data_IF_404629387352
#
_entry.id   IF_404629387352
#
_cell.length_a   1.000
_cell.length_b   1.000
_cell.length_c   1.000
_cell.angle_alpha   90.00
_cell.angle_beta   90.00
_cell.angle_gamma   90.00
#
_symmetry.space_group_name_H-M   'P 1'
#
loop_
_entity.id
_entity.type
_entity.pdbx_description
1 polymer ?
#
# COMPACT_ATOMS: atom_id res chain seq x y z
N UNK A 1 -7.13 7.33 -18.86
CA UNK A 1 -6.13 6.54 -18.03
C UNK A 1 -5.28 5.95 -19.07
N UNK A 2 -4.37 5.88 -18.65
CA UNK A 2 -2.94 5.60 -19.53
C UNK A 2 -3.26 3.98 -19.30
N UNK A 3 -1.93 3.28 -19.87
CA UNK A 3 -1.46 1.95 -20.58
C UNK A 3 -1.07 1.44 -19.00
N UNK A 4 -0.97 2.05 -17.69
CA UNK A 4 -0.52 1.29 -16.32
C UNK A 4 -1.81 1.96 -15.89
N UNK A 5 -2.61 2.75 -16.05
CA UNK A 5 -3.60 3.15 -14.96
C UNK A 5 -5.40 2.35 -15.52
N UNK A 6 -5.40 2.19 -14.00
CA UNK A 6 -7.37 1.41 -13.99
C UNK A 6 -8.07 2.40 -13.28
N UNK A 7 -9.30 2.54 -14.05
CA UNK A 7 -10.50 3.10 -13.58
C UNK A 7 -11.61 1.83 -13.08
N UNK A 8 -11.83 2.03 -12.18
CA UNK A 8 -13.44 0.79 -11.77
C UNK A 8 -14.52 1.34 -11.20
N UNK A 9 -15.49 1.81 -11.99
CA UNK A 9 -16.70 1.56 -11.25
C UNK A 9 -17.55 1.12 -10.57
N UNK A 10 -17.71 1.23 -9.54
CA UNK A 10 -18.20 0.10 -8.45
C UNK A 10 -19.44 0.76 -8.07
N UNK A 11 -20.27 -0.37 -7.82
CA UNK A 11 -22.06 0.34 -7.47
C UNK A 11 -21.88 -0.96 -6.07
N UNK A 12 -22.73 0.13 -5.09
CA UNK A 12 -22.84 -0.62 -4.13
C UNK A 12 -24.23 -0.07 -3.41
N UNK A 13 -24.78 -0.93 -1.81
CA UNK A 13 -25.69 -0.22 -1.41
C UNK A 13 -26.21 0.85 -1.75
N UNK A 14 -25.05 1.86 -1.08
CA UNK A 14 -24.79 3.25 -0.92
C UNK A 14 -24.64 4.37 -2.54
N UNK A 15 -24.55 3.45 -3.29
CA UNK A 15 -24.15 4.64 -4.16
C UNK A 15 -22.91 3.94 -5.43
N UNK A 16 -22.96 4.64 -6.09
CA UNK A 16 -21.76 4.33 -6.97
C UNK A 16 -20.45 5.10 -6.84
N UNK A 17 -18.95 4.01 -6.77
CA UNK A 17 -17.76 4.60 -7.02
C UNK A 17 -17.05 4.78 -7.85
N UNK A 18 -16.05 5.27 -7.13
CA UNK A 18 -15.15 5.15 -9.12
C UNK A 18 -13.80 5.31 -8.32
N UNK A 19 -12.66 4.51 -8.36
CA UNK A 19 -11.63 3.47 -7.72
C UNK A 19 -10.57 3.58 -8.53
N UNK A 20 -9.87 4.44 -8.58
CA UNK A 20 -8.66 4.91 -9.65
C UNK A 20 -7.09 4.29 -9.07
N UNK A 21 -6.55 3.10 -9.47
CA UNK A 21 -5.81 2.92 -9.73
C UNK A 21 -4.16 2.51 -10.58
N UNK A 22 -2.74 3.12 -10.39
CA UNK A 22 -2.36 3.23 -11.15
C UNK A 22 -1.11 2.62 -11.10
N UNK A 23 -0.34 1.83 -11.75
CA UNK A 23 0.60 1.29 -11.69
C UNK A 23 2.28 2.32 -12.42
N UNK A 24 1.91 3.17 -12.14
CA UNK A 24 2.91 4.05 -12.49
C UNK A 24 4.19 4.27 -12.04
N UNK A 25 5.25 4.06 -12.84
CA UNK A 25 7.26 4.23 -11.90
C UNK A 25 7.42 5.41 -10.82
N UNK A 26 6.84 6.61 -11.40
CA UNK A 26 6.96 7.71 -10.76
C UNK A 26 5.65 7.99 -9.61
N UNK A 27 4.46 7.65 -9.99
CA UNK A 27 3.56 8.11 -9.30
C UNK A 27 2.50 6.79 -9.09
N UNK A 28 2.48 5.66 -8.52
CA UNK A 28 1.63 4.51 -8.36
C UNK A 28 0.86 4.81 -6.98
N UNK A 29 -0.72 4.66 -7.03
CA UNK A 29 -1.38 4.92 -6.40
C UNK A 29 -2.79 4.32 -6.63
N UNK A 30 -3.67 4.16 -5.12
CA UNK A 30 -5.50 3.88 -5.46
C UNK A 30 -5.47 4.22 -4.32
N UNK A 31 -7.08 4.65 -4.92
CA UNK A 31 -8.09 5.55 -3.95
C UNK A 31 -9.29 6.23 -4.66
N UNK A 32 -10.44 6.49 -4.11
CA UNK A 32 -11.66 6.56 -4.71
C UNK A 32 -11.55 7.91 -4.79
N UNK A 33 -12.11 8.20 -6.03
CA UNK A 33 -12.44 9.29 -6.73
C UNK A 33 -13.75 10.12 -7.14
N UNK A 34 -13.97 11.11 -7.04
CA UNK A 34 -15.56 11.75 -7.49
C UNK A 34 -15.16 12.39 -9.02
N UNK A 35 -13.77 12.25 -9.75
CA UNK A 35 -13.46 12.94 -11.20
C UNK A 35 -13.15 11.33 -12.27
N UNK A 36 -13.83 11.73 -12.98
CA UNK A 36 -14.35 11.06 -14.21
C UNK A 36 -12.90 11.19 -15.05
N UNK A 37 -11.86 10.59 -15.72
CA UNK A 37 -10.58 10.22 -16.23
C UNK A 37 -11.28 10.20 -17.99
N UNK A 38 -10.56 11.10 -18.82
CA UNK A 38 -11.25 11.56 -20.50
C UNK A 38 -10.64 9.46 -20.90
N UNK A 39 -11.11 8.42 -21.29
CA UNK A 39 -10.39 7.05 -21.42
C UNK A 39 -9.89 7.81 -23.06
N UNK A 40 -9.06 6.85 -23.24
CA UNK A 40 -8.62 6.52 -24.70
C UNK A 40 -9.69 6.17 -25.71
N UNK A 41 -8.89 6.38 -27.14
CA UNK A 41 -10.04 5.59 -28.21
C UNK A 41 -9.84 4.70 -28.40
N UNK A 42 -9.04 4.08 -27.90
CA UNK A 42 -8.60 2.69 -28.03
C UNK A 42 -8.71 1.61 -26.57
N UNK A 43 -9.30 1.03 -26.08
CA UNK A 43 -8.87 0.90 -24.46
C UNK A 43 -7.26 -0.51 -24.51
N UNK A 44 -6.42 0.01 -23.73
CA UNK A 44 -5.32 -1.24 -23.55
C UNK A 44 -5.86 -2.36 -23.48
N UNK A 45 -4.84 -3.42 -24.33
CA UNK A 45 -5.20 -4.85 -23.86
C UNK A 45 -5.24 -5.52 -22.50
N UNK A 46 -5.01 -5.11 -21.76
CA UNK A 46 -4.79 -5.38 -20.11
C UNK A 46 -6.61 -4.68 -19.60
N UNK A 47 -6.92 -3.60 -19.77
CA UNK A 47 -8.52 -3.45 -19.71
C UNK A 47 -9.37 -4.21 -20.41
N UNK A 48 -9.28 -4.62 -21.44
CA UNK A 48 -10.09 -5.45 -22.36
C UNK A 48 -10.23 -7.16 -22.01
N UNK A 49 -8.86 -7.48 -21.42
CA UNK A 49 -8.80 -8.98 -20.64
C UNK A 49 -9.85 -8.49 -19.51
N UNK A 50 -9.52 -7.39 -18.87
CA UNK A 50 -10.64 -7.22 -17.20
C UNK A 50 -12.10 -7.30 -17.55
N UNK A 51 -12.60 -6.38 -18.68
CA UNK A 51 -14.10 -6.17 -19.47
C UNK A 51 -14.08 -7.89 -19.58
N UNK A 52 -13.46 -8.32 -20.06
CA UNK A 52 -14.09 -9.74 -20.95
C UNK A 52 -14.77 -10.68 -19.52
N UNK A 53 -14.01 -10.34 -18.44
CA UNK A 53 -13.86 -11.63 -17.47
C UNK A 53 -14.67 -10.91 -16.38
N UNK A 54 -14.45 -10.01 -16.06
CA UNK A 54 -14.74 -9.21 -14.69
C UNK A 54 -16.09 -8.05 -14.53
N UNK A 55 -16.19 -7.81 -15.98
CA UNK A 55 -17.46 -6.49 -16.37
C UNK A 55 -18.97 -7.81 -15.32
N UNK A 56 -19.26 -6.56 -14.91
CA UNK A 56 -20.64 -7.07 -14.05
C UNK A 56 -20.17 -7.83 -13.14
N UNK A 57 -19.21 -8.56 -12.60
CA UNK A 57 -18.56 -9.18 -11.43
C UNK A 57 -18.87 -8.35 -10.28
N UNK A 58 -18.50 -9.29 -9.28
CA UNK A 58 -19.21 -8.90 -7.82
C UNK A 58 -17.80 -8.82 -6.88
N UNK A 59 -17.33 -7.88 -6.20
CA UNK A 59 -15.90 -8.05 -5.03
C UNK A 59 -16.79 -8.93 -3.69
N UNK A 60 -15.62 -9.81 -4.04
CA UNK A 60 -16.58 -10.32 -1.98
C UNK A 60 -15.75 -10.59 -1.36
N UNK A 61 -14.02 -9.75 -1.46
CA UNK A 61 -13.25 -9.86 -0.33
C UNK A 61 -12.27 -8.47 -1.07
N UNK A 62 -11.17 -7.87 -0.47
CA UNK A 62 -10.01 -7.01 -0.06
C UNK A 62 -9.61 -6.97 0.98
N UNK A 63 -8.44 -7.16 0.54
CA UNK A 63 -7.19 -7.05 1.84
C UNK A 63 -6.04 -7.21 0.98
N UNK A 64 -5.03 -7.07 2.42
CA UNK A 64 -4.01 -6.70 2.37
C UNK A 64 -3.22 -7.85 3.03
N UNK A 65 -2.41 -8.44 2.49
CA UNK A 65 -1.28 -9.50 2.58
C UNK A 65 -0.18 -8.99 3.96
N UNK A 66 -0.12 -9.48 5.12
CA UNK A 66 0.52 -8.34 5.95
C UNK A 66 0.24 -7.70 6.24
N UNK A 67 1.38 -6.34 6.06
CA UNK A 67 2.10 -5.20 5.69
C UNK A 67 2.73 -4.94 4.35
N UNK A 68 2.22 -5.90 3.44
CA UNK A 68 3.44 -5.54 1.96
C UNK A 68 2.11 -4.46 1.64
N UNK A 69 2.89 -3.52 0.35
CA UNK A 69 2.23 -2.51 -0.35
C UNK A 69 1.55 -3.55 -1.48
N UNK A 70 0.70 -4.27 -1.55
CA UNK A 70 -0.40 -4.99 -1.96
C UNK A 70 -1.34 -5.34 -1.26
N UNK A 71 -2.32 -5.09 -2.64
CA UNK A 71 -4.02 -5.40 -2.35
C UNK A 71 -4.60 -5.80 -3.54
N UNK A 72 -5.41 -6.59 -2.55
CA UNK A 72 -6.04 -7.95 -3.50
C UNK A 72 -7.35 -7.97 -3.48
N UNK A 73 -7.81 -8.20 -4.70
CA UNK A 73 -9.39 -8.20 -4.84
C UNK A 73 -10.22 -9.33 -5.27
N UNK A 74 -10.86 -9.70 -4.60
CA UNK A 74 -11.44 -11.32 -5.12
C UNK A 74 -12.44 -10.98 -5.65
N UNK A 75 -12.90 -11.60 -6.64
CA UNK A 75 -14.12 -11.10 -7.46
C UNK A 75 -14.67 -12.54 -8.18
N UNK A 76 -15.96 -12.23 -8.08
CA UNK A 76 -16.67 -13.57 -8.73
C UNK A 76 -17.57 -12.91 -9.65
N UNK A 77 -17.44 -13.70 -10.55
CA UNK A 77 -18.50 -13.82 -12.41
C UNK A 77 -18.92 -14.71 -12.52
N UNK A 78 -19.57 -14.63 -13.55
CA UNK A 78 -20.27 -15.76 -14.39
C UNK A 78 -19.28 -15.98 -15.93
N UNK A 79 -18.81 -17.10 -16.02
CA UNK A 79 -18.24 -17.63 -17.13
C UNK A 79 -19.17 -17.16 -18.57
N UNK A 80 -18.81 -17.13 -20.08
CA UNK A 80 -19.38 -17.42 -21.03
C UNK A 80 -20.69 -18.69 -20.62
N UNK A 81 -20.00 -19.84 -20.24
CA UNK A 81 -21.25 -20.84 -19.86
C UNK A 81 -22.31 -20.50 -18.65
N UNK A 82 -22.24 -19.31 -18.24
CA UNK A 82 -22.84 -19.21 -16.76
C UNK A 82 -22.55 -19.60 -15.73
N UNK A 83 -21.29 -20.41 -15.44
CA UNK A 83 -20.72 -21.19 -14.72
C UNK A 83 -20.33 -19.97 -13.59
N UNK A 84 -20.14 -20.06 -12.29
CA UNK A 84 -19.76 -19.28 -10.86
C UNK A 84 -18.26 -19.32 -11.43
N UNK A 85 -17.29 -18.44 -11.39
CA UNK A 85 -15.94 -18.50 -12.20
C UNK A 85 -15.61 -17.31 -10.57
N UNK A 86 -13.74 -17.19 -10.03
CA UNK A 86 -13.53 -16.86 -9.20
C UNK A 86 -12.08 -16.04 -9.66
N UNK A 87 -11.67 -15.10 -9.47
CA UNK A 87 -10.65 -14.39 -10.14
C UNK A 87 -9.95 -13.29 -8.98
N UNK A 88 -9.05 -12.81 -9.21
CA UNK A 88 -8.08 -11.97 -8.15
C UNK A 88 -7.49 -10.77 -8.99
N UNK A 89 -7.39 -9.45 -8.74
CA UNK A 89 -6.73 -8.32 -9.03
C UNK A 89 -6.15 -8.07 -8.14
N UNK A 90 -4.70 -8.01 -8.51
CA UNK A 90 -3.56 -7.52 -7.15
C UNK A 90 -3.35 -6.34 -7.81
N UNK A 91 -3.19 -5.05 -7.06
CA UNK A 91 -2.63 -3.97 -7.27
C UNK A 91 -1.02 -4.35 -6.41
N UNK A 92 -0.22 -4.17 -6.93
CA UNK A 92 1.52 -3.95 -6.66
C UNK A 92 1.56 -2.58 -6.96
N UNK A 93 2.25 -1.63 -5.36
CA UNK A 93 2.65 -0.15 -5.43
C UNK A 93 3.86 -0.25 -4.70
N UNK A 94 5.15 -0.39 -5.26
CA UNK A 94 6.57 -0.44 -5.27
C UNK A 94 7.43 0.15 -6.24
N UNK A 95 7.10 1.97 -6.36
CA UNK A 95 7.29 2.77 -6.90
C UNK A 95 7.65 2.06 -8.08
N UNK A 96 8.59 2.05 -8.88
CA UNK A 96 8.98 1.27 -10.44
C UNK A 96 8.50 0.15 -10.71
N UNK A 97 8.68 -0.78 -9.48
CA UNK A 97 8.12 -2.23 -9.58
C UNK A 97 6.63 -2.60 -9.48
N UNK A 98 5.91 -1.26 -9.64
CA UNK A 98 4.65 -1.66 -9.18
C UNK A 98 4.00 -2.30 -10.39
N UNK A 99 2.56 -2.71 -10.13
CA UNK A 99 2.18 -3.51 -11.17
C UNK A 99 0.19 -3.75 -10.82
N UNK A 100 -0.43 -4.00 -11.97
CA UNK A 100 -1.53 -4.35 -11.62
C UNK A 100 -1.80 -5.97 -12.58
N UNK A 101 -2.11 -6.94 -11.46
CA UNK A 101 -1.89 -8.03 -12.32
C UNK A 101 -3.44 -9.30 -11.89
N UNK A 102 -3.62 -9.76 -12.62
CA UNK A 102 -4.69 -10.43 -12.76
C UNK A 102 -4.87 -12.01 -12.77
N UNK A 103 -5.28 -12.82 -11.81
CA UNK A 103 -5.10 -13.79 -12.06
C UNK A 103 -6.21 -14.96 -11.43
N UNK A 104 -6.28 -15.88 -11.83
CA UNK A 104 -7.18 -16.98 -11.50
C UNK A 104 -7.10 -17.54 -10.20
N UNK A 105 -8.26 -18.25 -9.21
CA UNK A 105 -8.32 -18.78 -8.06
C UNK A 105 -7.27 -19.31 -7.81
N UNK A 106 -6.52 -19.72 -8.40
CA UNK A 106 -5.56 -21.05 -8.09
C UNK A 106 -3.86 -20.34 -8.25
N UNK A 107 -3.75 -19.25 -8.39
CA UNK A 107 -2.63 -17.68 -8.51
C UNK A 107 -2.26 -18.24 -9.70
N UNK A 108 -2.63 -18.14 -10.76
CA UNK A 108 -2.18 -18.56 -12.31
C UNK A 108 -2.54 -17.57 -13.13
N UNK A 109 -1.35 -16.42 -13.38
CA UNK A 109 -1.56 -15.33 -14.10
C UNK A 109 -2.32 -14.86 -15.37
N UNK A 110 -3.63 -14.51 -15.57
CA UNK A 110 -4.28 -14.16 -16.85
C UNK A 110 -3.42 -13.40 -17.71
N UNK A 111 -3.63 -12.02 -17.34
CA UNK A 111 -2.70 -10.87 -17.63
C UNK A 111 -1.93 -9.81 -16.35
N UNK A 112 -1.46 -8.61 -17.01
CA UNK A 112 -0.77 -7.78 -15.97
C UNK A 112 -0.90 -6.49 -17.04
N UNK A 113 -1.08 -4.88 -16.55
CA UNK A 113 -0.90 -4.13 -16.93
C UNK A 113 0.55 -4.12 -17.57
N UNK A 114 1.66 -4.28 -16.55
CA UNK A 114 3.24 -4.28 -17.38
C UNK A 114 3.59 -6.42 -17.59
N UNK A 115 4.03 -6.68 -18.51
CA UNK A 115 4.29 -7.73 -18.67
C UNK A 115 5.55 -8.01 -18.18
N UNK A 116 6.20 -8.61 -17.50
CA UNK A 116 8.04 -9.14 -16.96
C UNK A 116 8.66 -10.26 -17.57
N UNK A 117 9.05 -10.42 -18.13
CA UNK A 117 9.45 -11.70 -18.74
C UNK A 117 11.11 -11.65 -17.96
N UNK A 118 11.57 -13.07 -17.65
CA UNK A 118 12.75 -13.56 -17.20
C UNK A 118 14.03 -12.60 -17.88
N UNK A 119 14.08 -12.20 -19.27
CA UNK A 119 15.37 -11.49 -19.64
C UNK A 119 15.10 -10.09 -19.16
N UNK A 120 13.93 -9.71 -18.23
CA UNK A 120 13.70 -7.82 -17.81
C UNK A 120 14.30 -8.06 -16.41
N UNK A 121 13.62 -9.43 -15.91
CA UNK A 121 13.79 -9.60 -14.23
C UNK A 121 14.05 -10.98 -14.32
N UNK A 122 15.75 -11.34 -13.31
CA UNK A 122 15.73 -12.72 -13.00
C UNK A 122 15.20 -13.54 -11.82
N UNK A 123 14.23 -12.29 -11.23
CA UNK A 123 14.11 -12.46 -9.50
C UNK A 123 12.54 -12.98 -9.73
N UNK A 124 11.63 -12.33 -10.98
CA UNK A 124 10.27 -12.43 -10.88
C UNK A 124 9.53 -12.26 -12.20
N UNK A 125 9.50 -13.82 -12.83
CA UNK A 125 8.52 -13.40 -14.18
C UNK A 125 6.96 -13.00 -13.81
N UNK A 126 5.96 -11.82 -14.58
CA UNK A 126 4.76 -11.52 -14.69
C UNK A 126 4.56 -11.74 -16.05
N UNK A 127 4.04 -12.80 -16.31
CA UNK A 127 3.86 -13.16 -17.55
C UNK A 127 2.24 -14.13 -17.69
N UNK A 128 1.36 -14.07 -18.73
CA UNK A 128 0.53 -15.22 -18.93
C UNK A 128 0.70 -16.06 -18.52
N UNK A 129 0.18 -17.01 -18.19
CA UNK A 129 0.31 -18.44 -17.65
C UNK A 129 1.28 -18.99 -16.97
N UNK A 130 2.07 -17.32 -15.87
CA UNK A 130 3.03 -17.88 -14.80
C UNK A 130 1.93 -17.89 -13.70
N UNK A 131 2.80 -18.56 -12.36
CA UNK A 131 2.25 -18.45 -11.15
C UNK A 131 2.65 -16.97 -10.77
N UNK A 132 1.54 -16.70 -10.03
CA UNK A 132 1.65 -15.11 -8.99
C UNK A 132 2.61 -15.28 -7.80
N UNK A 133 3.82 -14.62 -7.47
CA UNK A 133 4.48 -14.88 -6.39
C UNK A 133 4.53 -13.33 -5.49
N UNK A 134 4.34 -13.35 -4.64
CA UNK A 134 4.67 -12.03 -3.89
C UNK A 134 6.26 -11.85 -3.96
N UNK A 135 6.42 -10.46 -4.19
CA UNK A 135 7.89 -9.93 -4.62
C UNK A 135 9.13 -10.43 -3.24
N UNK A 136 9.89 -10.77 -3.88
CA UNK A 136 10.91 -11.06 -2.77
C UNK A 136 11.39 -10.23 -1.85
N UNK A 137 11.59 -8.66 -2.32
CA UNK A 137 11.71 -7.84 -2.08
C UNK A 137 11.71 -7.37 0.08
N UNK A 138 10.66 -8.24 0.43
CA UNK A 138 10.62 -8.51 1.98
C UNK A 138 10.74 -9.45 3.25
N UNK A 139 11.69 -10.52 2.35
CA UNK A 139 11.72 -11.57 2.66
C UNK A 139 12.64 -11.31 4.28
N UNK A 140 13.35 -11.03 4.72
CA UNK A 140 14.50 -10.66 5.25
C UNK A 140 13.53 -9.77 6.12
N UNK A 141 12.17 -9.04 5.97
CA UNK A 141 11.89 -8.04 7.42
C UNK A 141 10.83 -9.34 8.11
N UNK A 142 9.91 -8.66 9.44
CA UNK A 142 8.84 -9.40 10.11
C UNK A 142 7.80 -8.21 9.70
N UNK A 143 6.67 -9.41 9.83
CA UNK A 143 5.66 -9.08 9.65
C UNK A 143 5.17 -8.15 10.65
N UNK A 144 5.32 -6.84 10.98
CA UNK A 144 4.80 -6.36 12.40
C UNK A 144 3.72 -6.44 12.88
N UNK A 145 2.57 -7.08 12.58
CA UNK A 145 1.28 -7.16 13.07
C UNK A 145 1.77 -8.41 14.01
N UNK A 146 2.51 -9.43 13.82
CA UNK A 146 2.37 -10.34 14.17
C UNK A 146 3.80 -10.23 15.65
N UNK A 147 3.96 -9.07 15.87
CA UNK A 147 5.27 -9.15 16.54
C UNK A 147 5.09 -8.24 17.89
N UNK A 148 5.43 -8.62 19.15
CA UNK A 148 5.20 -7.35 20.59
C UNK A 148 6.13 -7.05 20.76
N UNK A 149 5.85 -6.44 21.84
CA UNK A 149 7.03 -5.44 22.38
C UNK A 149 8.25 -5.80 22.61
N UNK A 150 8.22 -7.39 23.15
CA UNK A 150 9.65 -7.32 23.68
C UNK A 150 10.23 -8.28 22.64
N UNK A 151 9.59 -8.81 21.51
CA UNK A 151 10.13 -9.32 20.36
C UNK A 151 10.95 -7.99 19.62
N UNK A 152 9.57 -6.87 19.42
CA UNK A 152 10.29 -5.98 18.78
C UNK A 152 11.65 -5.21 19.35
N UNK A 153 11.75 -5.05 20.39
CA UNK A 153 13.05 -4.92 21.47
C UNK A 153 14.26 -5.48 21.12
N UNK A 154 14.25 -6.92 21.01
CA UNK A 154 15.04 -7.80 20.61
C UNK A 154 15.68 -7.53 19.11
N UNK A 155 14.73 -7.18 18.23
CA UNK A 155 15.04 -7.64 17.06
C UNK A 155 15.60 -6.12 16.47
N UNK A 156 14.83 -5.06 17.44
CA UNK A 156 15.96 -3.54 16.74
C UNK A 156 17.56 -3.87 17.58
N UNK A 157 17.67 -4.39 18.42
CA UNK A 157 18.25 -3.93 19.56
C UNK A 157 20.02 -4.90 18.37
N UNK A 158 19.31 -6.03 17.92
CA UNK A 158 19.95 -6.83 17.03
C UNK A 158 20.71 -6.67 16.10
N UNK A 159 20.59 -4.96 16.26
CA UNK A 159 21.32 -4.36 14.34
C UNK A 159 21.91 -3.12 15.54
N UNK A 160 23.27 -2.43 14.62
CA UNK A 160 24.42 -1.81 14.83
C UNK A 160 23.83 -0.58 13.74
N UNK A 161 22.42 0.35 14.53
CA UNK A 161 21.82 0.99 13.43
C UNK A 161 21.30 1.95 14.18
N UNK A 162 21.10 3.14 13.92
CA UNK A 162 19.95 4.23 14.48
C UNK A 162 18.67 3.90 14.66
N UNK A 163 18.15 4.53 15.55
CA UNK A 163 16.68 3.79 16.06
C UNK A 163 15.87 3.81 14.47
N UNK A 164 15.35 4.77 14.19
CA UNK A 164 14.60 5.13 12.79
C UNK A 164 15.34 4.09 11.86
N UNK A 165 16.31 3.81 11.21
CA UNK A 165 16.74 2.42 10.35
C UNK A 165 17.06 1.35 10.97
N UNK A 166 16.68 0.58 11.75
CA UNK A 166 16.57 0.07 12.50
C UNK A 166 15.31 -0.12 12.71
N UNK A 167 14.45 -0.06 12.89
CA UNK A 167 12.81 -0.05 12.34
C UNK A 167 12.22 -0.69 10.97
N UNK A 168 12.69 0.92 10.54
CA UNK A 168 12.46 0.55 8.80
C UNK A 168 13.14 -0.58 8.04
N UNK A 169 14.10 -0.91 8.36
CA UNK A 169 14.88 -2.09 8.01
C UNK A 169 14.62 -3.58 8.45
N UNK A 170 13.75 -3.63 9.44
CA UNK A 170 13.25 -5.29 10.29
C UNK A 170 12.26 -5.15 10.24
N UNK A 171 11.19 -3.80 9.71
CA UNK A 171 9.59 -4.58 9.80
C UNK A 171 9.21 -4.35 8.02
N UNK A 172 8.35 -5.06 7.90
CA UNK A 172 7.73 -5.08 6.36
C UNK A 172 6.58 -3.20 6.41
N UNK A 173 6.29 -2.61 5.26
CA UNK A 173 5.30 -1.78 5.53
C UNK A 173 5.69 -0.87 6.08
N UNK A 174 6.61 -0.37 7.04
CA UNK A 174 7.02 0.68 7.86
C UNK A 174 7.81 1.51 7.49
N UNK A 175 7.30 2.27 6.96
CA UNK A 175 8.27 3.52 6.22
C UNK A 175 9.26 4.58 6.75
N UNK A 176 10.47 5.40 6.22
CA UNK A 176 11.26 5.69 7.67
C UNK A 176 10.62 7.26 8.15
N UNK A 177 9.29 7.60 7.26
CA UNK A 177 8.43 8.31 8.24
C UNK A 177 8.07 7.88 9.47
N UNK A 178 6.66 6.65 9.18
CA UNK A 178 6.34 5.85 10.26
C UNK A 178 7.25 5.92 11.58
N UNK A 179 8.39 5.29 10.79
CA UNK A 179 9.69 5.10 12.25
C UNK A 179 10.06 6.36 12.64
N UNK A 180 10.49 7.04 11.65
CA UNK A 180 10.52 9.01 12.47
C UNK A 180 9.22 9.20 13.74
N UNK A 181 7.51 8.97 13.23
CA UNK A 181 7.25 8.88 13.95
C UNK A 181 6.64 8.23 15.52
N UNK A 182 7.28 6.57 15.32
CA UNK A 182 7.31 5.82 16.57
C UNK A 182 8.42 6.20 17.49
N UNK A 183 9.75 6.70 17.35
CA UNK A 183 10.39 7.21 17.80
C UNK A 183 10.31 8.69 18.66
N UNK A 184 9.68 9.47 17.88
CA UNK A 184 9.27 10.61 17.99
C UNK A 184 8.03 10.68 19.41
N UNK A 185 7.27 9.49 19.09
CA UNK A 185 5.90 9.41 20.05
C UNK A 185 6.43 8.82 21.54
N UNK A 186 7.59 7.72 21.37
CA UNK A 186 8.35 7.38 22.62
C UNK A 186 9.40 8.30 23.13
N UNK A 187 9.61 9.96 22.64
CA UNK A 187 10.13 10.82 23.18
C UNK A 187 11.67 10.31 23.08
N UNK A 188 12.48 9.65 21.70
CA UNK A 188 13.44 9.16 21.23
C UNK A 188 14.28 9.99 19.99
N UNK A 189 14.99 10.38 19.75
CA UNK A 189 15.79 10.65 18.74
C UNK A 189 15.85 9.69 17.26
N UNK A 190 15.25 9.85 16.77
CA UNK A 190 15.40 8.30 15.25
C UNK A 190 16.52 8.53 14.50
N UNK A 191 17.45 9.72 14.92
CA UNK A 191 18.77 9.53 13.99
C UNK A 191 19.89 9.19 15.09
N UNK A 192 19.69 9.07 16.35
CA UNK A 192 20.53 8.16 17.62
C UNK A 192 20.56 7.13 17.69
N UNK A 193 21.59 6.05 17.57
CA UNK A 193 21.90 4.78 17.85
C UNK A 193 20.98 3.98 18.67
N UNK A 194 20.64 2.74 18.35
CA UNK A 194 19.62 1.68 19.37
C UNK A 194 20.36 1.68 20.28
N UNK A 195 21.87 1.38 20.30
CA UNK A 195 22.27 1.46 22.04
C UNK A 195 22.66 2.51 22.70
N UNK A 196 22.09 3.66 22.17
CA UNK A 196 22.55 5.12 23.20
C UNK A 196 21.34 4.62 24.25
N UNK A 197 19.92 4.17 24.59
CA UNK A 197 18.89 3.90 25.29
C UNK A 197 19.28 2.82 25.58
N UNK A 198 18.32 2.79 27.18
CA UNK A 198 18.46 1.48 27.80
C UNK A 198 17.30 0.91 27.86
N UNK A 199 17.19 -0.44 28.34
CA UNK A 199 16.32 -1.24 27.53
C UNK A 199 14.88 -0.66 28.27
N UNK A 200 14.90 0.24 29.38
CA UNK A 200 13.42 0.16 29.52
C UNK A 200 12.73 1.65 28.64
N UNK A 201 13.59 2.42 27.92
CA UNK A 201 13.72 3.16 27.02
C UNK A 201 12.97 2.52 25.52
N UNK A 202 13.50 1.78 25.22
CA UNK A 202 13.50 0.72 24.48
C UNK A 202 12.10 -0.21 24.55
N UNK A 203 11.44 -0.51 25.12
CA UNK A 203 10.22 -1.16 25.76
C UNK A 203 9.20 0.00 25.28
N UNK A 204 9.48 1.03 25.78
CA UNK A 204 8.85 2.41 25.85
C UNK A 204 8.11 2.31 24.01
N UNK A 205 9.19 2.41 23.40
CA UNK A 205 9.07 2.44 22.14
C UNK A 205 8.31 1.28 21.47
N UNK A 206 8.50 0.19 22.06
CA UNK A 206 8.27 -0.61 21.76
C UNK A 206 6.59 -0.89 22.47
N UNK A 207 6.04 -0.05 23.05
CA UNK A 207 4.77 -0.35 23.73
C UNK A 207 4.45 0.68 22.56
N UNK A 208 4.56 1.86 22.34
CA UNK A 208 4.25 2.80 20.79
C UNK A 208 4.23 1.96 19.73
N UNK A 209 5.16 0.98 19.36
CA UNK A 209 5.19 0.39 18.37
C UNK A 209 3.72 -0.82 18.33
N UNK A 210 3.13 -1.15 19.54
CA UNK A 210 2.84 -2.19 20.08
C UNK A 210 1.21 -1.42 19.38
N UNK A 211 1.15 -0.22 19.94
CA UNK A 211 -0.48 0.04 20.23
C UNK A 211 -0.48 0.73 18.52
N UNK A 212 0.75 1.40 17.75
CA UNK A 212 0.09 1.45 16.02
C UNK A 212 -0.06 0.60 15.37
N UNK A 213 0.35 -0.50 15.90
CA UNK A 213 -0.16 -1.53 14.98
C UNK A 213 -1.46 -2.51 15.65
N UNK A 214 -1.78 -1.91 17.10
CA UNK A 214 -3.35 -2.39 17.48
C UNK A 214 -4.40 -1.35 16.50
N UNK A 215 -3.92 -0.53 16.03
CA UNK A 215 -4.84 0.82 15.29
C UNK A 215 -5.24 0.74 14.30
N UNK A 216 -3.93 -0.44 13.36
CA UNK A 216 -3.66 -0.18 12.31
C UNK A 216 -4.64 -1.93 11.65
N UNK A 217 -4.60 -2.43 12.88
CA UNK A 217 -5.48 -3.81 12.87
C UNK A 217 -6.78 -3.35 13.41
N UNK A 218 -6.94 -3.05 13.74
CA UNK A 218 -8.53 -2.74 13.98
C UNK A 218 -9.26 -1.18 13.47
N UNK A 219 -8.49 -0.92 12.00
CA UNK A 219 -9.14 0.30 10.83
C UNK A 219 -8.78 1.66 11.51
N UNK A 220 -8.10 1.33 12.94
CA UNK A 220 -8.76 3.35 13.28
C UNK A 220 -7.08 3.97 12.71
N UNK A 221 -7.63 5.05 11.76
CA UNK A 221 -6.43 5.83 11.25
C UNK A 221 -6.54 6.99 11.09
N UNK A 222 -5.83 8.12 11.01
CA UNK A 222 -6.37 9.66 11.16
C UNK A 222 -5.60 9.81 9.58
N UNK A 223 -6.69 9.87 8.74
CA UNK A 223 -5.98 10.51 7.49
C UNK A 223 -5.74 12.01 7.53
N UNK A 224 -3.88 12.20 7.25
CA UNK A 224 -3.51 13.79 7.50
C UNK A 224 -3.10 13.89 6.44
N UNK A 225 -2.75 15.16 5.96
CA UNK A 225 -1.50 16.17 5.19
C UNK A 225 -0.84 17.49 5.87
N UNK A 226 0.45 16.95 6.07
CA UNK A 226 1.46 17.96 6.85
C UNK A 226 1.41 19.07 5.80
N UNK A 227 1.42 20.30 5.94
CA UNK A 227 1.75 21.39 5.38
C UNK A 227 2.96 22.87 5.48
N UNK A 228 4.02 22.98 4.86
CA UNK A 228 4.41 24.89 5.37
C UNK A 228 3.63 25.63 4.50
N UNK A 229 3.02 26.41 5.22
CA UNK A 229 1.86 27.28 4.73
C UNK A 229 0.89 26.33 3.42
N UNK A 230 0.67 26.94 2.57
CA UNK A 230 -0.32 26.33 1.71
C UNK A 230 0.75 24.67 0.97
N UNK A 231 1.86 24.43 0.88
CA UNK A 231 2.60 23.57 0.13
C UNK A 231 2.08 22.05 1.25
N UNK A 232 2.01 21.63 0.46
CA UNK A 232 2.09 19.62 1.24
C UNK A 232 3.07 19.40 0.94
N UNK A 233 3.91 18.88 2.16
CA UNK A 233 5.15 18.39 2.18
C UNK A 233 4.48 16.60 2.83
N UNK A 234 4.21 15.77 2.97
CA UNK A 234 4.07 14.91 3.26
C UNK A 234 2.46 14.26 4.16
N UNK A 235 1.47 13.25 3.48
CA UNK A 235 0.57 12.28 4.14
C UNK A 235 0.53 11.09 4.92
N UNK A 236 0.00 10.71 5.31
CA UNK A 236 -0.51 9.74 5.92
C UNK A 236 -1.50 8.76 6.21
N UNK A 237 -1.78 7.89 6.60
CA UNK A 237 -3.40 7.52 7.16
C UNK A 237 -2.77 7.45 9.07
N UNK A 238 -1.51 7.45 9.41
CA UNK A 238 -1.35 7.57 10.53
C UNK A 238 -0.99 8.95 11.06
N UNK A 239 -1.52 9.02 11.88
CA UNK A 239 -1.49 10.50 13.06
C UNK A 239 0.36 10.99 12.78
N UNK A 240 0.77 11.94 12.33
CA UNK A 240 2.03 12.69 11.97
C UNK A 240 2.03 13.45 13.46
N UNK A 241 2.44 13.19 14.34
CA UNK A 241 2.91 14.76 15.32
C UNK A 241 4.63 15.10 15.41
N UNK A 242 5.42 14.69 15.19
CA UNK A 242 6.58 14.72 14.52
C UNK A 242 6.96 16.23 14.38
N UNK A 243 5.87 16.57 13.55
CA UNK A 243 6.13 18.41 12.61
C UNK A 243 5.89 19.29 14.14
N UNK A 244 6.51 19.90 14.45
CA UNK A 244 6.13 21.17 15.17
C UNK A 244 6.10 22.33 14.43
N UNK A 245 6.90 23.12 13.83
CA UNK A 245 6.27 24.18 12.80
C UNK A 245 5.84 23.84 11.86
N UNK A 246 5.09 22.58 11.33
CA UNK A 246 3.88 22.52 10.39
C UNK A 246 2.40 22.35 10.76
N UNK A 247 1.74 22.34 9.56
CA UNK A 247 -0.01 22.71 10.03
C UNK A 247 0.04 21.10 9.56
N UNK A 248 -0.45 20.45 10.65
CA UNK A 248 -1.34 19.19 10.15
C UNK A 248 -2.75 19.37 10.22
N UNK A 249 -3.14 18.62 9.24
CA UNK A 249 -4.97 18.84 8.90
C UNK A 249 -4.96 17.30 8.68
N UNK A 250 -6.26 17.20 9.52
CA UNK A 250 -7.02 15.61 9.60
C UNK A 250 -8.33 15.65 8.71
N UNK A 251 -8.26 14.54 8.01
CA UNK A 251 -9.25 14.08 6.95
C UNK A 251 -10.28 13.19 7.39
N UNK A 252 -11.21 13.02 6.47
CA UNK A 252 -11.90 11.36 6.78
C UNK A 252 -11.88 10.32 6.15
N UNK A 253 -10.81 10.40 5.17
CA UNK A 253 -10.64 9.11 4.33
C UNK A 253 -9.13 9.29 3.53
N UNK A 254 -8.12 8.56 3.95
CA UNK A 254 -6.89 8.59 2.68
C UNK A 254 -7.57 9.05 1.19
N UNK A 255 -8.39 8.49 0.82
CA UNK A 255 -8.83 9.22 -0.85
C UNK A 255 -8.77 10.67 -0.79
N UNK A 256 -9.66 10.90 0.16
CA UNK A 256 -9.85 12.19 0.07
C UNK A 256 -8.40 13.34 0.38
N UNK A 257 -7.43 12.76 1.16
CA UNK A 257 -5.82 13.09 1.51
C UNK A 257 -5.00 13.13 0.22
N UNK A 258 -5.47 11.84 -0.91
CA UNK A 258 -4.56 11.69 -1.55
C UNK A 258 -4.86 12.39 -2.84
N UNK A 259 -6.56 12.31 -3.19
CA UNK A 259 -6.79 13.31 -4.04
C UNK A 259 -6.20 14.93 -3.75
N UNK A 260 -6.25 15.41 -2.51
CA UNK A 260 -6.00 16.77 -2.37
C UNK A 260 -4.43 16.97 -2.80
N UNK A 261 -3.60 16.24 -1.95
CA UNK A 261 -2.43 16.05 -2.01
C UNK A 261 -1.07 16.01 -3.28
N UNK A 262 -2.14 15.10 -4.50
CA UNK A 262 -1.68 15.22 -5.80
C UNK A 262 -1.91 16.91 -6.74
N UNK A 263 -3.02 16.78 -5.91
CA UNK A 263 -3.79 17.99 -6.86
C UNK A 263 -3.12 19.42 -6.59
N UNK A 264 -2.41 19.39 -5.16
CA UNK A 264 -2.09 20.54 -5.08
C UNK A 264 -0.44 20.90 -5.46
N UNK A 265 -0.06 19.70 -5.55
CA UNK A 265 1.63 19.60 -5.77
C UNK A 265 1.50 19.86 -7.15
N UNK A 266 0.37 19.61 -7.92
CA UNK A 266 0.46 19.71 -9.67
C UNK A 266 -0.13 20.89 -9.91
N UNK A 267 0.11 22.13 -8.96
CA UNK A 267 -0.12 23.78 -9.00
C UNK A 267 0.89 24.10 -8.78
#
# INVERSE_FOLDING_TARGET
>A
PEADELLLTLKGPNGSFRLSMSASASLPFIYLTPTNKVSPLTAPTFCMVLRKHIANGRITKIYQPGMERIINFEIEHLNEMGDLCHKVLIIELMGKYSNIIFTDSDGTIIDSAKRIPASVSSVREVLPGRAYTIPATQEDKYNPLTVDSKQFVDIISAKPLTVSKAIYSSFSGISPLVANELAHRAGLDADSPVAAYSHDELLHLGSNFTWMMEDIKNNRFTPNIVRDGNEPKEFSSIELTQYSDLTVTKYESISEVLELYYSERNT
#
